data_IF_786629489765
#
_entry.id   IF_786629489765
#
_cell.length_a   1.000
_cell.length_b   1.000
_cell.length_c   1.000
_cell.angle_alpha   90.00
_cell.angle_beta   90.00
_cell.angle_gamma   90.00
#
_symmetry.space_group_name_H-M   'P 1'
#
loop_
_entity.id
_entity.type
_entity.pdbx_description
1 polymer ?
#
# COMPACT_ATOMS: atom_id res chain seq x y z
N UNK A 1 5.75 -33.87 8.30
CA UNK A 1 4.46 -32.82 8.87
C UNK A 1 4.44 -32.40 10.58
N UNK A 2 4.48 -31.83 10.77
CA UNK A 2 4.99 -31.17 12.09
C UNK A 2 5.58 -29.90 11.91
N UNK A 3 4.91 -28.49 11.60
CA UNK A 3 4.95 -27.10 12.00
C UNK A 3 3.91 -26.52 11.54
N UNK A 4 3.18 -26.11 12.16
CA UNK A 4 1.61 -25.86 11.58
C UNK A 4 0.72 -25.91 13.21
N UNK A 5 1.32 -25.03 14.07
CA UNK A 5 0.63 -24.86 15.45
C UNK A 5 1.63 -23.51 15.90
N UNK A 6 0.97 -22.57 16.22
CA UNK A 6 1.79 -21.88 17.11
C UNK A 6 1.43 -22.15 18.77
N UNK A 7 2.94 -21.96 18.74
CA UNK A 7 3.35 -22.37 20.59
C UNK A 7 4.46 -21.81 20.66
N UNK A 8 4.74 -20.52 19.92
CA UNK A 8 5.57 -19.62 20.47
C UNK A 8 5.11 -18.11 21.06
N UNK A 9 4.20 -17.74 22.32
CA UNK A 9 3.29 -16.56 22.52
C UNK A 9 2.89 -16.73 24.11
N UNK A 10 2.96 -15.95 24.51
CA UNK A 10 2.72 -16.02 25.74
C UNK A 10 1.14 -15.56 26.17
N UNK A 11 0.22 -16.97 26.96
CA UNK A 11 -0.72 -17.71 27.29
C UNK A 11 -1.83 -16.87 27.25
N UNK A 12 -1.66 -15.36 26.99
CA UNK A 12 -3.16 -14.65 27.56
C UNK A 12 -3.61 -14.01 25.89
N UNK A 13 -2.79 -13.73 24.91
CA UNK A 13 -3.30 -13.19 23.24
C UNK A 13 -3.51 -14.17 22.62
N UNK A 14 -3.41 -15.52 22.79
CA UNK A 14 -4.10 -16.56 21.35
C UNK A 14 -5.58 -16.23 20.96
N UNK A 15 -5.48 -14.98 20.56
CA UNK A 15 -6.19 -14.99 18.95
C UNK A 15 -6.25 -16.19 18.12
N UNK A 16 -7.45 -16.75 17.88
CA UNK A 16 -7.42 -17.89 16.90
C UNK A 16 -7.68 -17.37 15.69
N UNK A 17 -6.33 -17.59 14.69
CA UNK A 17 -5.93 -16.69 13.55
C UNK A 17 -6.51 -17.68 12.03
N UNK A 18 -8.04 -17.93 11.75
CA UNK A 18 -8.34 -18.93 10.35
C UNK A 18 -6.96 -18.76 9.46
N UNK A 19 -7.14 -19.82 8.92
CA UNK A 19 -5.73 -20.51 8.05
C UNK A 19 -5.76 -19.36 6.62
N UNK A 20 -6.56 -18.25 6.78
CA UNK A 20 -6.91 -16.90 5.45
C UNK A 20 -6.05 -15.91 6.40
N UNK A 21 -5.76 -16.07 7.52
CA UNK A 21 -5.65 -14.52 8.25
C UNK A 21 -4.19 -15.24 8.57
N UNK A 22 -3.57 -16.27 8.19
CA UNK A 22 -2.19 -17.12 8.39
C UNK A 22 -1.16 -15.90 7.65
N UNK A 23 -1.99 -16.03 6.79
CA UNK A 23 -0.70 -14.68 5.98
C UNK A 23 -0.46 -13.47 6.35
N UNK A 24 -1.88 -12.97 6.85
CA UNK A 24 -1.83 -11.22 6.79
C UNK A 24 -1.68 -11.30 8.17
N UNK A 25 -1.25 -12.15 9.04
CA UNK A 25 -0.52 -12.35 10.50
C UNK A 25 1.10 -12.03 10.16
N UNK A 26 1.32 -13.19 9.37
CA UNK A 26 3.18 -12.97 8.85
C UNK A 26 2.99 -11.55 8.41
N UNK A 27 2.55 -11.46 7.39
CA UNK A 27 2.82 -10.35 6.85
C UNK A 27 3.44 -9.13 7.70
N UNK A 28 1.33 -8.96 8.42
CA UNK A 28 1.71 -7.72 9.36
C UNK A 28 2.97 -7.80 10.30
N UNK A 29 3.70 -8.67 10.72
CA UNK A 29 4.82 -8.88 11.73
C UNK A 29 6.16 -8.98 11.14
N UNK A 30 5.90 -9.42 9.72
CA UNK A 30 7.20 -9.29 9.21
C UNK A 30 7.06 -7.76 8.90
N UNK A 31 6.44 -6.81 8.15
CA UNK A 31 6.47 -5.09 7.95
C UNK A 31 6.77 -4.45 9.01
N UNK A 32 5.92 -4.66 10.39
CA UNK A 32 6.45 -4.16 11.73
C UNK A 32 7.85 -4.10 11.72
N UNK A 33 8.59 -4.80 11.69
CA UNK A 33 9.88 -4.93 11.20
C UNK A 33 10.64 -4.27 10.50
N UNK A 34 10.31 -4.56 9.76
CA UNK A 34 10.91 -3.41 8.66
C UNK A 34 10.67 -2.35 8.36
N UNK A 35 9.46 -2.04 8.98
CA UNK A 35 8.93 -0.23 9.09
C UNK A 35 9.34 0.21 10.25
N UNK A 36 10.12 -0.58 11.49
CA UNK A 36 11.02 -0.28 12.02
C UNK A 36 12.36 0.57 12.06
N UNK A 37 13.35 -0.56 11.31
CA UNK A 37 14.30 -0.03 10.17
C UNK A 37 14.29 0.58 9.05
N UNK A 38 13.62 1.22 8.31
CA UNK A 38 13.27 1.56 7.49
C UNK A 38 12.71 3.07 8.04
N UNK A 39 12.14 3.45 8.92
CA UNK A 39 12.02 4.73 9.83
C UNK A 39 13.53 5.56 10.08
N UNK A 40 14.54 4.66 10.37
CA UNK A 40 15.68 4.92 10.87
C UNK A 40 16.54 5.24 9.27
N UNK A 41 16.08 5.14 8.06
CA UNK A 41 16.96 5.06 6.73
C UNK A 41 16.83 7.27 6.41
N UNK A 42 17.54 7.54 5.78
CA UNK A 42 17.15 9.07 5.15
C UNK A 42 16.12 9.23 4.49
N UNK A 43 15.45 9.91 4.13
CA UNK A 43 14.19 9.89 3.50
C UNK A 43 14.69 10.06 1.37
N UNK A 44 13.68 9.34 0.57
CA UNK A 44 14.24 9.50 -0.60
C UNK A 44 14.56 10.63 -0.73
N UNK A 45 14.74 11.03 -2.24
CA UNK A 45 15.02 12.21 -2.89
C UNK A 45 14.63 12.69 -3.67
N UNK A 46 14.13 12.20 -4.95
CA UNK A 46 13.16 12.12 -5.82
C UNK A 46 11.87 11.84 -5.23
N UNK A 47 10.42 12.63 -5.89
CA UNK A 47 9.30 11.63 -6.15
C UNK A 47 9.43 10.96 -7.13
N UNK A 48 8.65 9.75 -6.75
CA UNK A 48 8.99 8.56 -8.16
C UNK A 48 7.53 7.34 -8.06
N UNK A 49 7.64 6.95 -9.46
CA UNK A 49 6.00 6.76 -9.20
C UNK A 49 6.49 5.73 -10.14
N UNK A 50 5.48 4.50 -9.41
CA UNK A 50 5.88 2.80 -9.84
C UNK A 50 4.57 2.29 -10.63
N UNK A 51 4.30 1.48 -11.03
CA UNK A 51 3.19 0.86 -11.72
C UNK A 51 3.33 -0.61 -12.45
N UNK A 52 2.36 -1.21 -12.11
CA UNK A 52 2.56 -2.66 -12.40
C UNK A 52 0.81 -3.09 -12.32
N UNK A 53 0.93 -4.76 -13.07
CA UNK A 53 -0.59 -5.29 -13.01
C UNK A 53 -0.34 -6.51 -13.10
N UNK A 54 -1.06 -6.86 -12.52
CA UNK A 54 -1.09 -8.99 -12.54
C UNK A 54 -3.16 -9.40 -11.96
N UNK A 55 -3.25 -10.08 -13.11
CA UNK A 55 -4.66 -10.48 -12.84
C UNK A 55 -5.73 -9.73 -12.74
N UNK A 56 -5.54 -8.47 -13.53
CA UNK A 56 -6.49 -7.61 -13.11
C UNK A 56 -6.65 -6.55 -12.33
N UNK A 57 -5.06 -6.86 -11.58
CA UNK A 57 -5.11 -5.90 -10.43
C UNK A 57 -4.04 -4.82 -10.75
N UNK A 58 -4.11 -3.50 -10.87
CA UNK A 58 -3.27 -2.73 -11.45
C UNK A 58 -2.80 -1.60 -10.07
N UNK A 59 -1.90 -1.60 -9.91
CA UNK A 59 -1.04 -1.15 -8.52
C UNK A 59 -0.14 0.31 -9.36
N UNK A 60 -0.39 1.38 -8.46
CA UNK A 60 0.31 2.63 -8.66
C UNK A 60 0.83 2.98 -7.66
N UNK A 61 1.79 3.55 -7.60
CA UNK A 61 2.74 3.46 -6.27
C UNK A 61 3.68 4.62 -6.46
N UNK A 62 3.23 5.61 -5.47
CA UNK A 62 3.96 6.86 -5.63
C UNK A 62 4.81 7.06 -3.94
N UNK A 63 5.93 7.33 -4.66
CA UNK A 63 6.88 7.57 -3.39
C UNK A 63 7.02 8.99 -3.08
N UNK A 64 7.16 9.81 -1.97
CA UNK A 64 7.76 11.13 -1.57
C UNK A 64 8.41 10.83 -0.76
N UNK A 65 9.76 12.35 -1.19
CA UNK A 65 10.27 12.89 0.03
C UNK A 65 9.82 12.84 1.57
N UNK A 66 9.94 12.30 2.30
CA UNK A 66 9.13 11.97 3.95
C UNK A 66 9.42 11.37 4.88
N UNK A 67 9.15 11.25 6.30
CA UNK A 67 8.82 10.50 7.07
C UNK A 67 8.09 9.26 6.65
N UNK A 68 8.44 8.06 7.03
CA UNK A 68 7.21 6.92 6.90
C UNK A 68 5.86 7.39 7.21
N UNK A 69 4.77 7.37 6.46
CA UNK A 69 3.77 7.44 6.33
C UNK A 69 3.04 6.25 4.95
N UNK A 70 2.08 5.44 5.62
CA UNK A 70 1.57 4.76 4.05
C UNK A 70 -0.07 4.57 3.82
N UNK A 71 -0.35 5.30 2.88
CA UNK A 71 -1.68 5.52 2.11
C UNK A 71 -1.77 4.16 1.59
N UNK A 72 -3.06 3.85 1.61
CA UNK A 72 -3.65 2.73 0.53
C UNK A 72 -5.09 3.13 -0.13
N UNK A 73 -5.51 3.03 -1.49
CA UNK A 73 -6.63 3.34 -1.61
C UNK A 73 -6.72 2.44 -3.01
N UNK A 74 -7.68 1.75 -1.89
CA UNK A 74 -8.43 0.51 -2.99
C UNK A 74 -9.82 1.18 -3.83
N UNK A 75 -9.73 0.56 -4.99
CA UNK A 75 -10.91 1.01 -6.18
C UNK A 75 -11.27 -0.36 -7.04
N UNK A 76 -12.48 -0.76 -6.61
CA UNK A 76 -13.01 -1.81 -7.22
C UNK A 76 -14.31 -1.16 -8.25
N UNK A 77 -13.89 -1.32 -9.25
CA UNK A 77 -14.71 -0.75 -10.87
C UNK A 77 -15.78 -1.47 -10.67
N UNK A 78 -17.19 -0.60 -11.12
CA UNK A 78 -18.51 -1.37 -11.37
C UNK A 78 -18.35 -2.47 -12.11
N UNK A 79 -19.21 -3.71 -11.46
CA UNK A 79 -19.15 -4.85 -11.61
C UNK A 79 -18.41 -5.55 -11.76
N UNK A 80 -17.40 -5.54 -10.88
CA UNK A 80 -16.58 -6.32 -10.54
C UNK A 80 -17.30 -7.09 -8.86
N UNK A 81 -16.75 -7.70 -9.52
CA UNK A 81 -17.09 -9.32 -8.00
C UNK A 81 -17.34 -8.32 -6.31
N UNK A 82 -16.98 -7.43 -5.86
CA UNK A 82 -17.02 -6.62 -5.02
C UNK A 82 -17.27 -5.13 -4.73
N UNK A 83 -18.26 -5.01 -6.39
CA UNK A 83 -18.66 -3.85 -6.60
C UNK A 83 -20.35 -3.79 -7.11
N UNK A 84 -21.21 -2.84 -6.67
CA UNK A 84 -22.51 -2.97 -7.62
C UNK A 84 -21.96 -2.05 -9.29
N UNK A 85 -23.22 -1.30 -8.92
CA UNK A 85 -23.75 -0.45 -10.46
C UNK A 85 -22.69 0.78 -10.02
N UNK A 86 -21.26 1.31 -9.02
CA UNK A 86 -21.15 2.04 -8.93
C UNK A 86 -19.18 1.43 -8.60
N UNK A 87 -18.65 1.89 -8.60
CA UNK A 87 -17.40 1.71 -7.80
C UNK A 87 -17.33 2.20 -6.53
N UNK A 88 -16.81 1.01 -5.51
CA UNK A 88 -16.48 1.07 -4.07
C UNK A 88 -14.85 1.50 -4.36
N UNK A 89 -15.10 2.24 -3.55
CA UNK A 89 -13.61 2.73 -2.64
C UNK A 89 -13.60 2.58 -1.23
N UNK A 90 -12.26 2.37 -0.65
CA UNK A 90 -11.69 1.98 0.54
C UNK A 90 -10.56 2.34 0.81
N UNK A 91 -10.65 3.53 1.46
CA UNK A 91 -9.23 4.14 1.91
C UNK A 91 -8.93 3.91 3.33
N UNK A 92 -7.38 3.40 3.71
CA UNK A 92 -6.99 3.39 5.19
C UNK A 92 -5.40 3.84 4.79
N UNK A 93 -4.85 4.03 6.11
CA UNK A 93 -3.31 4.63 6.45
C UNK A 93 -2.69 4.51 7.49
N UNK A 94 -1.03 4.88 7.40
CA UNK A 94 -0.74 4.94 8.93
C UNK A 94 0.65 5.77 8.77
N UNK A 95 0.53 6.27 9.89
CA UNK A 95 1.91 7.34 10.17
C UNK A 95 3.06 6.27 10.97
N UNK A 96 3.83 7.14 11.46
CA UNK A 96 5.11 6.66 12.39
C UNK A 96 4.72 5.61 13.61
N UNK A 97 3.31 5.99 14.09
CA UNK A 97 2.78 5.49 15.00
C UNK A 97 2.02 4.27 14.67
N UNK A 98 2.16 2.99 15.10
CA UNK A 98 1.50 1.69 14.55
C UNK A 98 0.16 1.91 14.49
N UNK A 99 -0.55 1.44 13.88
CA UNK A 99 -2.29 1.26 13.91
C UNK A 99 -2.63 0.42 14.95
N UNK A 100 -3.59 0.86 15.89
CA UNK A 100 -4.03 -0.20 16.85
C UNK A 100 -5.13 -0.74 16.72
N UNK A 101 -5.81 -0.82 15.31
CA UNK A 101 -6.90 -1.40 14.67
C UNK A 101 -6.12 -2.18 12.85
N UNK A 102 -7.28 -3.15 13.27
CA UNK A 102 -6.89 -3.82 11.39
C UNK A 102 -7.26 -2.64 10.49
N UNK A 103 -7.09 -2.59 9.45
CA UNK A 103 -7.17 -2.29 8.04
C UNK A 103 -8.81 -2.61 7.92
N UNK A 104 -9.43 -1.69 7.53
CA UNK A 104 -11.03 -1.96 6.77
C UNK A 104 -10.94 -2.58 5.18
N UNK A 105 -9.61 -2.78 4.79
CA UNK A 105 -9.14 -2.89 3.36
C UNK A 105 -8.76 -4.57 3.56
N UNK A 106 -8.23 -5.00 5.00
CA UNK A 106 -7.81 -6.28 5.09
C UNK A 106 -6.98 -6.60 5.03
N UNK A 107 -6.18 -7.90 4.43
CA UNK A 107 -4.64 -8.51 4.35
C UNK A 107 -4.63 -7.50 2.98
N UNK A 108 -5.25 -7.14 1.75
CA UNK A 108 -4.41 -6.42 0.60
C UNK A 108 -3.58 -5.76 1.02
N UNK A 109 -4.19 -4.64 2.48
CA UNK A 109 -3.55 -3.59 2.89
C UNK A 109 -2.03 -4.06 3.84
N UNK A 110 -1.80 -5.03 4.31
CA UNK A 110 -0.79 -5.33 5.06
C UNK A 110 0.24 -6.43 3.98
N UNK A 111 -0.56 -6.68 3.04
CA UNK A 111 0.68 -7.60 1.70
C UNK A 111 1.51 -6.27 0.68
N UNK A 112 0.29 -4.85 0.54
CA UNK A 112 1.06 -3.58 -0.47
C UNK A 112 2.09 -3.72 0.83
N UNK A 113 1.79 -2.95 2.04
CA UNK A 113 2.85 -2.27 2.60
C UNK A 113 3.62 -2.95 2.69
N UNK A 114 3.87 -4.65 3.19
CA UNK A 114 4.93 -5.08 3.19
C UNK A 114 6.15 -5.20 1.76
N UNK A 115 5.37 -4.75 0.90
CA UNK A 115 5.84 -5.05 -0.39
C UNK A 115 6.69 -3.39 -0.66
N UNK A 116 6.00 -2.49 -0.52
CA UNK A 116 6.93 -0.86 -0.31
C UNK A 116 7.94 -1.31 0.83
N UNK A 117 7.63 -1.41 1.67
CA UNK A 117 8.70 -1.72 2.82
C UNK A 117 9.71 -2.69 2.74
N UNK A 118 9.37 -3.97 1.83
CA UNK A 118 10.84 -4.52 1.32
C UNK A 118 11.57 -4.07 0.06
N UNK A 119 11.12 -3.16 -0.67
CA UNK A 119 11.38 -2.04 -1.37
C UNK A 119 12.38 -1.13 -1.20
N UNK A 120 11.73 -0.32 0.10
CA UNK A 120 12.54 1.13 0.91
C UNK A 120 13.67 -0.08 1.99
N UNK A 121 13.87 -0.89 2.42
CA UNK A 121 14.29 -1.71 2.59
C UNK A 121 15.53 -2.05 2.55
N UNK A 122 15.51 -2.64 0.85
CA UNK A 122 16.78 -3.00 0.31
C UNK A 122 17.43 -1.53 -0.57
N UNK A 123 16.78 -0.52 -0.89
CA UNK A 123 17.25 0.93 -1.18
C UNK A 123 17.76 1.56 0.32
N UNK A 124 17.54 0.98 1.80
CA UNK A 124 17.88 1.79 2.10
C UNK A 124 17.30 3.08 2.62
N UNK A 125 15.97 3.27 2.26
CA UNK A 125 15.39 4.69 2.25
C UNK A 125 14.36 4.62 2.97
N UNK A 126 13.84 6.22 3.51
CA UNK A 126 12.53 6.04 4.07
C UNK A 126 11.58 6.98 3.28
N UNK A 127 10.50 7.18 2.92
CA UNK A 127 9.75 7.62 2.40
C UNK A 127 7.92 8.02 2.99
N UNK A 128 7.10 8.64 2.39
CA UNK A 128 5.47 8.95 2.15
C UNK A 128 5.28 8.29 0.78
N UNK A 129 3.79 7.29 1.28
CA UNK A 129 3.66 5.70 0.30
C UNK A 129 2.42 6.45 0.04
N UNK A 130 2.07 6.56 -1.44
CA UNK A 130 0.66 6.45 -1.81
C UNK A 130 0.60 5.11 -2.89
N UNK A 131 -0.39 4.38 -2.40
CA UNK A 131 -0.41 3.23 -3.13
C UNK A 131 -1.62 3.27 -3.69
N UNK A 132 -2.07 3.41 -4.99
CA UNK A 132 -3.48 2.81 -5.09
C UNK A 132 -3.76 1.64 -6.36
N UNK A 133 -4.27 0.90 -5.75
CA UNK A 133 -4.88 -0.56 -6.53
C UNK A 133 -6.23 -0.13 -6.95
N UNK A 134 -6.25 -0.70 -8.13
CA UNK A 134 -7.62 -0.88 -9.13
C UNK A 134 -7.86 -2.28 -9.44
N UNK A 135 -8.67 -2.56 -9.05
CA UNK A 135 -9.06 -3.89 -9.35
C UNK A 135 -10.42 -3.91 -10.50
N UNK A 136 -10.54 -4.28 -11.24
CA UNK A 136 -10.84 -4.45 -12.65
C UNK A 136 -12.13 -5.05 -12.76
N UNK A 137 -13.21 -5.38 -13.13
CA UNK A 137 -14.21 -5.87 -13.86
C UNK A 137 -13.62 -7.57 -14.10
N UNK A 138 -12.55 -7.68 -14.93
CA UNK A 138 -11.43 -9.03 -15.23
C UNK A 138 -11.37 -9.32 -13.77
N UNK A 139 -11.43 -9.09 -12.64
CA UNK A 139 -10.77 -9.66 -11.33
C UNK A 139 -11.93 -10.63 -10.94
N UNK A 140 -12.28 -11.83 -11.27
CA UNK A 140 -13.57 -12.91 -11.01
C UNK A 140 -12.77 -13.84 -10.10
N UNK A 141 -11.81 -14.23 -9.36
CA UNK A 141 -11.46 -15.10 -8.73
C UNK A 141 -10.80 -14.60 -7.22
N UNK A 142 -11.13 -15.33 -6.28
CA UNK A 142 -10.99 -14.54 -5.02
C UNK A 142 -9.87 -15.43 -4.70
N UNK A 143 -8.11 -15.09 -5.51
CA UNK A 143 -6.77 -16.11 -5.64
C UNK A 143 -6.38 -15.78 -3.89
N UNK A 144 -7.23 -14.84 -3.27
CA UNK A 144 -6.27 -14.34 -1.82
C UNK A 144 -4.99 -12.83 -1.78
N UNK A 145 -4.59 -12.71 -0.49
CA UNK A 145 -3.98 -11.50 -0.48
C UNK A 145 -2.47 -11.65 -1.01
N UNK A 146 -2.12 -12.98 -1.54
CA UNK A 146 -1.02 -13.47 -2.27
C UNK A 146 -0.79 -12.39 -3.65
N UNK A 147 -1.60 -12.12 -4.38
CA UNK A 147 -1.57 -11.49 -5.38
C UNK A 147 -1.66 -10.36 -5.48
N UNK A 148 -1.95 -9.41 -4.54
CA UNK A 148 -1.81 -8.15 -4.11
C UNK A 148 -0.28 -7.93 -3.77
N UNK A 149 0.25 -8.83 -2.79
CA UNK A 149 1.65 -9.06 -2.73
C UNK A 149 2.41 -8.53 -3.76
N UNK A 150 2.19 -9.98 -5.07
CA UNK A 150 3.04 -9.90 -6.06
C UNK A 150 2.71 -8.86 -6.47
N UNK A 151 1.63 -8.39 -7.27
CA UNK A 151 0.99 -7.37 -7.99
C UNK A 151 1.82 -5.68 -7.62
N UNK A 152 2.24 -5.83 -6.26
CA UNK A 152 3.16 -4.45 -5.64
C UNK A 152 4.39 -5.20 -5.91
N UNK A 153 4.79 -6.28 -5.67
CA UNK A 153 6.59 -6.17 -5.77
C UNK A 153 6.57 -5.88 -7.13
N UNK A 154 5.76 -6.71 -7.98
CA UNK A 154 6.14 -6.21 -9.61
C UNK A 154 6.15 -4.71 -9.90
N UNK A 155 4.76 -4.23 -9.44
CA UNK A 155 5.09 -2.79 -9.56
C UNK A 155 6.55 -2.23 -8.79
N UNK A 156 6.91 -2.79 -7.89
CA UNK A 156 8.33 -1.45 -7.26
C UNK A 156 9.15 -2.18 -7.65
N UNK A 157 9.47 -3.09 -8.41
CA UNK A 157 10.77 -3.68 -9.41
C UNK A 157 10.88 -3.30 -10.54
N UNK A 158 9.22 -2.55 -10.93
CA UNK A 158 9.47 -1.47 -12.21
C UNK A 158 10.31 -0.62 -12.06
N UNK A 159 10.43 -0.15 -13.71
CA UNK A 159 11.46 1.33 -13.29
C UNK A 159 10.38 2.30 -13.56
N UNK A 160 10.79 3.06 -12.41
CA UNK A 160 10.13 4.34 -11.93
C UNK A 160 9.84 5.73 -12.32
N UNK A 161 8.68 6.19 -12.72
CA UNK A 161 9.26 7.63 -13.40
C UNK A 161 9.33 8.26 -12.05
N UNK A 162 10.44 9.05 -12.50
CA UNK A 162 10.88 10.52 -11.94
C UNK A 162 10.00 11.98 -11.73
N UNK A 163 9.82 12.10 -10.94
CA UNK A 163 8.89 13.68 -11.24
C UNK A 163 9.61 14.83 -10.30
N UNK A 164 9.24 15.43 -11.05
CA UNK A 164 9.85 17.28 -10.39
C UNK A 164 9.52 17.32 -9.30
N UNK A 165 8.02 16.88 -8.94
CA UNK A 165 7.33 17.33 -7.98
C UNK A 165 6.60 16.20 -7.18
N UNK A 166 5.14 17.16 -6.39
CA UNK A 166 4.10 15.74 -5.93
C UNK A 166 3.04 16.22 -6.61
N UNK A 167 3.11 17.07 -7.80
CA UNK A 167 1.89 17.25 -8.11
C UNK A 167 1.92 16.58 -9.87
N UNK A 168 3.07 16.60 -10.20
CA UNK A 168 3.40 15.73 -11.28
C UNK A 168 3.58 14.23 -11.00
N UNK A 169 3.66 13.86 -9.68
CA UNK A 169 4.07 12.65 -9.35
C UNK A 169 1.79 12.22 -9.13
N UNK A 170 1.29 13.42 -8.73
CA UNK A 170 -0.31 12.87 -8.90
C UNK A 170 -0.44 12.62 -10.16
N UNK A 171 -0.35 13.48 -10.66
CA UNK A 171 -1.18 14.04 -12.42
C UNK A 171 -0.12 12.05 -12.98
N UNK A 172 0.61 11.95 -12.82
CA UNK A 172 1.40 10.54 -13.30
C UNK A 172 0.70 9.20 -12.81
N UNK A 173 -0.19 9.63 -11.57
CA UNK A 173 -0.48 8.79 -10.76
C UNK A 173 -2.02 8.30 -11.40
N UNK A 174 -2.40 9.24 -11.80
CA UNK A 174 -3.89 9.45 -11.98
C UNK A 174 -3.73 8.68 -13.45
N UNK A 175 -3.11 9.09 -14.91
CA UNK A 175 -2.37 8.84 -15.66
C UNK A 175 -2.76 6.88 -15.57
N UNK A 176 -1.65 6.39 -15.01
CA UNK A 176 -1.09 5.44 -14.65
C UNK A 176 -2.57 4.61 -14.30
N UNK A 177 -3.42 5.31 -13.32
CA UNK A 177 -4.60 4.41 -12.18
C UNK A 177 -5.92 4.44 -13.28
N UNK A 178 -5.96 5.01 -14.66
CA UNK A 178 -6.73 5.78 -15.65
C UNK A 178 -8.09 6.83 -15.28
N UNK A 179 -7.63 7.10 -14.12
CA UNK A 179 -9.05 7.97 -13.69
C UNK A 179 -8.09 8.76 -12.42
N UNK A 180 -8.83 10.14 -11.98
CA UNK A 180 -8.49 10.84 -10.78
C UNK A 180 -9.50 10.75 -9.49
N UNK A 181 -9.51 9.67 -9.48
CA UNK A 181 -11.40 9.24 -8.42
C UNK A 181 -10.15 9.10 -7.09
N UNK A 182 -9.06 8.92 -7.09
CA UNK A 182 -8.39 8.30 -6.15
C UNK A 182 -7.92 9.75 -5.21
N UNK A 183 -7.63 11.32 -6.10
CA UNK A 183 -7.13 12.55 -5.36
C UNK A 183 -8.22 12.95 -4.59
N UNK A 184 -9.62 12.46 -4.81
CA UNK A 184 -10.88 13.10 -3.75
C UNK A 184 -10.89 12.57 -2.21
N UNK A 185 -9.99 11.11 -2.26
CA UNK A 185 -10.11 10.08 -0.86
C UNK A 185 -8.72 10.34 -0.62
N UNK A 186 -7.37 10.55 -0.75
CA UNK A 186 -6.14 10.60 -0.45
C UNK A 186 -6.40 11.98 0.48
N UNK A 187 -6.09 11.48 2.02
CA UNK A 187 -5.65 12.36 2.80
C UNK A 187 -4.44 12.81 3.04
N UNK A 188 -3.43 11.58 2.27
CA UNK A 188 -2.04 12.14 2.61
C UNK A 188 -1.80 13.49 1.28
N UNK A 189 -2.23 12.80 0.34
CA UNK A 189 -2.13 13.54 -0.90
C UNK A 189 -2.96 14.95 -0.50
N UNK A 190 -3.43 15.17 0.15
CA UNK A 190 -4.34 16.76 0.73
C UNK A 190 -3.23 17.39 1.90
N UNK A 191 -3.05 16.44 2.65
CA UNK A 191 -1.15 17.05 3.54
C UNK A 191 -0.34 17.62 2.71
N UNK A 192 -0.02 16.62 1.80
CA UNK A 192 1.00 16.68 0.85
C UNK A 192 1.13 18.39 0.14
N UNK A 193 -0.12 18.49 -0.24
CA UNK A 193 -0.28 20.11 -1.07
C UNK A 193 -0.58 21.17 0.39
N UNK A 194 -0.98 20.63 1.55
CA UNK A 194 -1.00 21.62 2.25
C UNK A 194 0.13 22.29 2.80
N UNK A 195 0.99 20.82 2.79
CA UNK A 195 2.47 21.20 3.16
C UNK A 195 3.38 22.38 2.38
N UNK A 196 2.94 22.12 1.30
CA UNK A 196 4.31 22.86 0.50
C UNK A 196 3.78 24.40 0.23
N UNK A 197 2.04 24.66 0.21
CA UNK A 197 1.70 25.78 0.26
C UNK A 197 2.07 26.43 1.53
N UNK A 198 2.64 26.21 2.98
CA UNK A 198 3.27 26.86 3.81
C UNK A 198 4.67 27.38 4.00
N UNK A 199 5.17 26.60 3.04
CA UNK A 199 6.72 26.35 2.58
C UNK A 199 6.87 27.77 1.62
N UNK A 200 5.73 27.63 0.97
CA UNK A 200 5.62 29.26 -0.01
C UNK A 200 5.66 30.54 -0.32
N UNK A 201 5.84 30.51 1.60
CA UNK A 201 5.24 31.65 1.95
C UNK A 201 6.48 32.37 3.33
#
# INVERSE_FOLDING_TARGET
>A
NVLGAGLLGIEKNRRFVPTRWGITAIDDSISRRLKSEVMKYPPISDVTVFSGAIHANHIVCMLVPGDWKFEMIEIWEKNSMWAGDSDVIVVDSETKKSKNDYSPIGGAYYSARLAVLEYLSDIRRNAEVILVRRATKDYWAPLGTWVIREATSNAMNSQPVKCEDTKEGADTVTKFCGGDTWLRYSRLYTELRTQKSLFDF
#
